data_IF_139320237846
#
_entry.id   IF_139320237846
#
_cell.length_a   1.000
_cell.length_b   1.000
_cell.length_c   1.000
_cell.angle_alpha   90.00
_cell.angle_beta   90.00
_cell.angle_gamma   90.00
#
_symmetry.space_group_name_H-M   'P 1'
#
loop_
_entity.id
_entity.type
_entity.pdbx_description
1 polymer ?
#
# COMPACT_ATOMS: atom_id res chain seq x y z
N UNK A 1 11.92 -4.58 15.52
CA UNK A 1 13.28 -3.56 14.89
C UNK A 1 12.86 -2.87 14.03
N UNK A 2 13.00 -1.57 13.99
CA UNK A 2 12.08 -0.68 13.05
C UNK A 2 13.36 -1.26 11.71
N UNK A 3 12.87 -1.91 10.45
CA UNK A 3 13.66 -2.31 9.38
C UNK A 3 13.87 -1.40 8.89
N UNK A 4 15.32 -1.33 8.25
CA UNK A 4 15.65 -0.34 7.40
C UNK A 4 15.44 0.15 5.94
N UNK A 5 13.66 0.05 6.05
CA UNK A 5 13.07 0.74 4.78
C UNK A 5 13.09 2.22 4.76
N UNK A 6 13.86 2.52 3.31
CA UNK A 6 13.79 4.11 3.12
C UNK A 6 12.60 4.54 3.53
N UNK A 7 12.62 5.88 4.62
CA UNK A 7 10.83 6.15 4.89
C UNK A 7 10.63 7.00 3.60
N UNK A 8 11.14 7.63 2.78
CA UNK A 8 10.86 8.54 1.40
C UNK A 8 10.47 7.37 0.68
N UNK A 9 10.84 5.96 0.53
CA UNK A 9 10.15 4.77 -0.39
C UNK A 9 9.53 4.82 0.08
N UNK A 10 8.84 3.87 1.37
CA UNK A 10 7.91 3.84 1.82
C UNK A 10 6.45 4.91 1.84
N UNK A 11 7.13 5.83 1.79
CA UNK A 11 5.67 7.08 1.83
C UNK A 11 5.46 7.77 -0.04
N UNK A 12 6.70 7.09 -1.24
CA UNK A 12 6.08 7.20 -2.06
C UNK A 12 5.67 6.00 -2.54
N UNK A 13 5.92 4.58 -2.23
CA UNK A 13 4.87 3.30 -2.72
C UNK A 13 3.35 3.92 -1.80
N UNK A 14 3.39 4.60 -0.61
CA UNK A 14 1.98 4.70 -0.42
C UNK A 14 1.37 6.07 -1.39
N UNK A 15 2.08 6.69 -1.49
CA UNK A 15 1.49 8.23 -2.79
C UNK A 15 0.97 7.20 -3.85
N UNK A 16 1.81 6.12 -4.56
CA UNK A 16 1.43 5.34 -5.47
C UNK A 16 -0.26 4.43 -5.42
N UNK A 17 0.22 3.84 -4.10
CA UNK A 17 -0.76 3.44 -4.11
C UNK A 17 -2.68 3.94 -3.84
N UNK A 18 -2.11 4.81 -2.59
CA UNK A 18 -3.36 5.27 -2.23
C UNK A 18 -3.74 7.25 -2.06
N UNK A 19 -3.12 7.83 -3.34
CA UNK A 19 -2.85 8.93 -3.57
C UNK A 19 -4.17 9.49 -3.61
N UNK A 20 -4.36 10.91 -2.59
CA UNK A 20 -5.44 11.64 -2.73
C UNK A 20 -5.36 13.03 -3.26
N UNK A 21 -5.63 13.89 -3.94
CA UNK A 21 -5.62 15.33 -4.40
C UNK A 21 -6.27 16.08 -2.96
N UNK A 22 -6.05 16.75 -2.42
CA UNK A 22 -6.46 17.75 -1.29
C UNK A 22 -6.65 19.01 -1.67
N UNK A 23 -7.54 19.38 -0.81
CA UNK A 23 -8.42 20.98 -1.71
C UNK A 23 -6.84 22.15 -1.33
N UNK A 24 -6.47 21.75 -0.48
CA UNK A 24 -5.16 23.00 -0.36
C UNK A 24 -3.78 22.28 -1.14
N UNK A 25 -4.02 21.90 -2.56
CA UNK A 25 -3.14 21.45 -3.16
C UNK A 25 -1.92 20.46 -2.95
N UNK A 26 -2.31 19.63 -2.06
CA UNK A 26 -1.35 18.97 -1.46
C UNK A 26 -1.68 17.78 -2.04
N UNK A 27 -0.76 16.65 -2.37
CA UNK A 27 -1.04 14.89 -2.26
C UNK A 27 -0.86 14.29 -1.31
N UNK A 28 -1.48 13.35 -0.77
CA UNK A 28 -1.38 12.59 0.07
C UNK A 28 -1.58 11.33 -0.01
N UNK A 29 -0.89 10.12 0.64
CA UNK A 29 -1.59 8.78 1.29
C UNK A 29 -2.90 8.85 1.70
N UNK A 30 -4.26 8.43 1.19
CA UNK A 30 -5.18 8.32 1.87
C UNK A 30 -6.11 7.13 2.31
N UNK A 31 -5.39 7.00 3.87
CA UNK A 31 -5.15 5.86 4.23
C UNK A 31 -6.73 4.80 4.35
N UNK A 32 -7.70 5.58 4.30
CA UNK A 32 -9.06 5.02 4.40
C UNK A 32 -9.60 4.65 2.65
N UNK A 33 -8.76 3.85 1.94
CA UNK A 33 -8.94 2.96 0.61
C UNK A 33 -8.85 2.09 0.50
N UNK A 34 -9.77 0.95 -0.40
CA UNK A 34 -9.91 0.15 -1.11
C UNK A 34 -9.71 -0.11 -1.85
N UNK A 35 -8.99 -1.12 -2.76
CA UNK A 35 -9.32 -1.55 -4.25
C UNK A 35 -10.03 -2.74 -4.20
N UNK A 36 -11.14 -2.95 -5.01
CA UNK A 36 -11.88 -4.35 -5.37
C UNK A 36 -12.38 -4.40 -6.69
N UNK A 37 -11.39 -5.58 -7.96
CA UNK A 37 -11.15 -5.85 -8.88
C UNK A 37 -11.02 -5.16 -9.93
N UNK A 38 -9.78 -3.76 -9.55
CA UNK A 38 -9.95 -2.50 -10.43
C UNK A 38 -10.26 -1.29 -9.73
N UNK A 39 -11.50 -1.52 -9.21
CA UNK A 39 -12.18 -0.36 -8.67
C UNK A 39 -11.95 -0.07 -6.94
N UNK A 40 -11.00 1.62 -7.38
CA UNK A 40 -10.53 2.49 -6.24
C UNK A 40 -11.81 2.78 -5.26
N UNK A 41 -11.90 2.96 -3.99
CA UNK A 41 -13.10 3.03 -2.87
C UNK A 41 -12.17 4.10 -1.96
N UNK A 42 -12.72 5.25 -1.71
CA UNK A 42 -12.49 6.52 -0.82
C UNK A 42 -13.55 6.74 0.07
N UNK A 43 -12.99 6.37 1.67
CA UNK A 43 -14.12 6.31 2.64
C UNK A 43 -13.18 8.02 3.29
N UNK A 44 -14.45 8.26 3.86
CA UNK A 44 -14.01 9.31 4.94
C UNK A 44 -13.60 9.35 6.67
N UNK A 45 -13.56 7.54 6.91
CA UNK A 45 -13.28 7.43 8.15
C UNK A 45 -12.72 5.64 8.27
N UNK A 46 -11.94 5.17 9.20
CA UNK A 46 -11.65 3.84 9.17
C UNK A 46 -12.56 2.88 9.36
N UNK A 47 -13.68 3.79 10.06
CA UNK A 47 -15.20 2.68 9.96
C UNK A 47 -15.68 2.24 8.93
N UNK A 48 -16.00 3.30 8.21
CA UNK A 48 -16.22 3.02 6.81
C UNK A 48 -15.48 2.35 6.00
N UNK A 49 -14.08 2.43 5.79
CA UNK A 49 -13.48 1.23 5.33
C UNK A 49 -13.46 0.31 5.93
N UNK A 50 -13.55 -0.56 6.88
CA UNK A 50 -13.77 -1.61 7.59
C UNK A 50 -15.29 -2.10 7.40
N UNK A 51 -16.31 -1.30 6.99
CA UNK A 51 -17.77 -1.64 7.20
C UNK A 51 -17.49 -1.98 5.32
N UNK A 52 -16.54 -1.43 4.39
CA UNK A 52 -17.00 -1.59 2.84
C UNK A 52 -16.25 -3.39 3.11
N UNK A 53 -14.80 -3.49 3.85
CA UNK A 53 -14.48 -4.95 3.58
C UNK A 53 -14.71 -6.00 4.10
N UNK A 54 -15.60 -5.63 5.33
CA UNK A 54 -15.82 -6.76 5.70
C UNK A 54 -17.39 -7.04 5.17
N UNK A 55 -18.10 -6.44 4.70
CA UNK A 55 -19.26 -6.99 3.54
C UNK A 55 -18.42 -7.79 2.54
N UNK A 56 -17.58 -7.18 1.86
CA UNK A 56 -17.10 -8.05 0.69
C UNK A 56 -16.34 -9.27 1.44
N UNK A 57 -15.90 -9.24 2.06
CA UNK A 57 -14.92 -10.95 3.28
C UNK A 57 -16.05 -11.58 3.58
N UNK A 58 -17.03 -10.92 3.95
CA UNK A 58 -17.97 -12.09 4.47
C UNK A 58 -19.33 -12.33 3.05
N UNK A 59 -19.69 -11.93 1.64
CA UNK A 59 -19.47 -12.42 0.71
C UNK A 59 -18.92 -13.17 0.14
N UNK A 60 -17.61 -13.64 0.16
CA UNK A 60 -16.93 -14.45 -0.11
C UNK A 60 -15.39 -13.90 -0.72
N UNK A 61 -15.36 -12.37 -0.89
CA UNK A 61 -14.63 -11.78 -1.65
C UNK A 61 -13.78 -11.55 -0.90
N UNK A 62 -12.59 -12.50 -0.60
CA UNK A 62 -10.98 -11.85 0.18
C UNK A 62 -10.17 -11.06 -0.43
N UNK A 63 -10.26 -10.91 -1.81
CA UNK A 63 -8.82 -10.15 -2.90
C UNK A 63 -9.53 -8.86 -2.67
N UNK A 64 -8.90 -7.92 -1.84
CA UNK A 64 -9.34 -6.61 -1.84
C UNK A 64 -8.11 -6.05 -1.23
N UNK A 65 -7.91 -4.64 -2.10
CA UNK A 65 -6.54 -4.31 -1.39
C UNK A 65 -6.80 -3.46 -0.30
N UNK A 66 -5.81 -3.34 0.73
CA UNK A 66 -6.81 -2.15 1.95
C UNK A 66 -5.64 -1.07 2.41
N UNK A 67 -6.06 -0.21 2.89
CA UNK A 67 -5.66 0.96 3.47
C UNK A 67 -4.38 1.63 2.73
N UNK A 68 -3.86 2.44 3.40
CA UNK A 68 -2.71 3.66 2.75
C UNK A 68 -1.60 3.32 1.75
N UNK A 69 -1.40 1.77 2.24
CA UNK A 69 -0.30 0.84 1.16
C UNK A 69 -0.77 -0.25 0.38
N UNK A 70 -2.05 -0.48 0.44
CA UNK A 70 -2.88 -1.08 -0.49
C UNK A 70 -2.90 -2.58 -0.12
N UNK A 71 -1.83 -3.03 1.16
CA UNK A 71 -2.57 -4.82 1.38
C UNK A 71 -3.03 -5.48 1.24
N UNK A 72 -3.21 -6.26 -0.13
CA UNK A 72 -3.61 -7.63 -0.15
C UNK A 72 -4.49 -8.33 0.61
N UNK A 73 -5.75 -8.41 1.25
CA UNK A 73 -6.36 -9.04 2.18
C UNK A 73 -6.36 -10.74 2.33
N UNK A 74 -6.44 -10.92 0.66
CA UNK A 74 -6.15 -12.40 0.75
C UNK A 74 -5.11 -13.13 0.76
N UNK A 75 -4.15 -12.53 0.41
CA UNK A 75 -2.53 -12.88 0.59
C UNK A 75 -1.61 -12.27 2.00
N UNK A 76 -2.15 -11.54 2.96
CA UNK A 76 -1.71 -10.80 3.77
C UNK A 76 -2.23 -10.70 5.04
N UNK A 77 -3.77 -11.11 5.36
CA UNK A 77 -4.60 -11.44 6.47
C UNK A 77 -3.53 -11.86 7.23
N UNK A 78 -2.54 -12.72 7.20
CA UNK A 78 -1.96 -13.51 8.74
C UNK A 78 -1.12 -12.24 9.07
N UNK A 79 -0.15 -11.03 8.11
CA UNK A 79 0.18 -10.25 8.96
C UNK A 79 -0.50 -9.35 9.84
N UNK A 80 -1.68 -9.35 9.93
CA UNK A 80 -2.48 -8.93 10.74
C UNK A 80 -3.30 -9.93 11.66
N UNK A 81 -2.61 -11.10 12.17
CA UNK A 81 -3.08 -12.06 12.94
C UNK A 81 -4.57 -12.56 12.47
N UNK A 82 -4.85 -12.14 10.89
CA UNK A 82 -6.47 -12.15 10.60
C UNK A 82 -7.50 -11.10 11.32
N UNK A 83 -6.74 -10.60 11.89
CA UNK A 83 -8.25 -8.64 12.04
C UNK A 83 -8.19 -8.25 11.23
N UNK A 84 -9.31 -7.73 11.09
CA UNK A 84 -9.18 -7.11 9.94
C UNK A 84 -9.45 -5.87 10.17
N UNK A 85 -9.40 -5.59 11.14
CA UNK A 85 -9.95 -4.06 11.70
C UNK A 85 -7.99 -3.75 12.06
N UNK A 86 -7.64 -4.81 12.16
CA UNK A 86 -5.90 -4.03 12.40
C UNK A 86 -5.36 -3.65 11.02
N UNK A 87 -5.85 -4.54 9.66
CA UNK A 87 -5.19 -3.84 8.52
C UNK A 87 -5.59 -2.37 7.70
N UNK A 88 -6.90 -2.19 8.27
CA UNK A 88 -7.59 -1.01 8.51
C UNK A 88 -7.13 -0.08 9.45
N UNK A 89 -6.08 -0.28 10.12
CA UNK A 89 -5.37 0.84 10.72
C UNK A 89 -4.11 1.32 10.11
N UNK A 90 -3.43 2.78 9.75
CA UNK A 90 -2.81 3.23 8.55
C UNK A 90 -1.21 2.62 9.20
N UNK A 91 -0.92 2.68 10.49
CA UNK A 91 0.31 2.15 11.44
C UNK A 91 0.11 0.85 10.91
N UNK A 92 -0.13 -0.25 11.40
CA UNK A 92 -0.29 -1.53 11.21
C UNK A 92 -0.14 -1.69 9.69
N UNK A 93 -0.95 -1.01 9.03
CA UNK A 93 -1.11 -1.20 7.27
C UNK A 93 0.27 -1.17 6.76
N UNK A 94 1.15 0.01 6.85
CA UNK A 94 2.29 0.46 6.90
C UNK A 94 3.40 -0.60 7.01
N UNK A 95 3.35 -0.84 8.85
CA UNK A 95 4.57 -2.19 8.76
C UNK A 95 4.12 -3.24 8.24
N UNK A 96 2.74 -3.82 7.84
CA UNK A 96 3.10 -5.08 6.94
C UNK A 96 3.09 -4.37 5.71
N UNK A 97 3.16 -3.66 5.07
CA UNK A 97 3.81 -2.93 4.08
C UNK A 97 5.11 -3.42 3.45
N UNK A 98 5.79 -2.70 4.70
CA UNK A 98 7.27 -2.22 4.86
C UNK A 98 7.66 -3.84 5.21
N UNK A 99 7.07 -5.00 6.33
CA UNK A 99 8.01 -6.04 6.27
C UNK A 99 7.44 -7.00 4.89
N UNK A 100 6.85 -6.75 3.85
CA UNK A 100 6.55 -7.34 2.59
C UNK A 100 7.62 -7.00 1.56
N UNK A 101 7.91 -5.46 1.75
CA UNK A 101 8.96 -4.74 0.86
C UNK A 101 10.34 -5.20 1.40
N UNK A 102 10.52 -5.53 2.63
CA UNK A 102 11.86 -6.33 3.28
C UNK A 102 11.83 -7.10 2.71
N UNK A 103 10.99 -8.14 2.67
CA UNK A 103 11.17 -9.44 2.22
C UNK A 103 11.65 -9.86 0.98
N UNK A 104 11.17 -8.79 -0.13
CA UNK A 104 11.71 -8.53 -1.62
C UNK A 104 12.91 -8.11 -1.25
N UNK A 105 13.22 -7.39 -0.76
CA UNK A 105 14.68 -6.69 -0.63
C UNK A 105 15.53 -7.65 -0.12
N UNK A 106 15.41 -8.67 0.43
CA UNK A 106 16.04 -9.98 1.63
C UNK A 106 16.92 -10.53 -0.15
N UNK A 107 16.22 -10.36 -1.19
CA UNK A 107 15.59 -11.31 -2.52
C UNK A 107 16.94 -10.89 -3.14
N UNK A 108 16.53 -9.19 -3.48
CA UNK A 108 17.02 -8.52 -4.48
C UNK A 108 18.19 -7.72 -4.26
N UNK A 109 18.40 -7.55 -3.04
CA UNK A 109 19.43 -6.53 -2.45
C UNK A 109 19.06 -5.31 -3.16
N UNK A 110 18.07 -4.98 -3.83
CA UNK A 110 17.67 -3.69 -4.53
C UNK A 110 16.52 -3.08 -4.19
N UNK A 111 16.34 -1.76 -3.42
CA UNK A 111 15.25 -1.49 -3.07
C UNK A 111 14.11 -0.89 -4.56
N UNK A 112 14.55 -0.76 -5.70
CA UNK A 112 13.68 -0.46 -6.81
C UNK A 112 13.62 -1.53 -7.29
N UNK A 113 14.33 -2.57 -7.41
CA UNK A 113 13.62 -3.91 -7.73
C UNK A 113 12.66 -4.76 -7.15
N UNK A 114 13.15 -4.16 -5.52
CA UNK A 114 12.22 -4.98 -4.38
C UNK A 114 10.45 -4.12 -4.74
N UNK A 115 10.62 -2.95 -4.83
CA UNK A 115 9.55 -1.98 -4.95
C UNK A 115 8.52 -2.55 -6.60
N UNK A 116 9.08 -2.98 -7.48
CA UNK A 116 8.36 -3.29 -8.61
C UNK A 116 7.88 -4.85 -8.10
N UNK A 117 8.50 -5.80 -7.43
CA UNK A 117 8.02 -7.36 -7.06
C UNK A 117 7.40 -6.67 -5.96
N UNK A 118 6.65 -5.71 -4.77
CA UNK A 118 6.03 -5.52 -3.78
C UNK A 118 4.74 -5.37 -4.36
N UNK A 119 4.44 -4.76 -6.06
CA UNK A 119 3.23 -4.93 -7.05
C UNK A 119 2.78 -6.01 -7.69
N UNK A 120 4.31 -6.67 -8.12
CA UNK A 120 3.91 -7.69 -8.97
C UNK A 120 5.10 -8.56 -9.16
N UNK A 121 5.36 -9.96 -8.31
CA UNK A 121 6.52 -10.62 -8.21
C UNK A 121 6.87 -11.39 -9.59
N UNK A 122 5.60 -11.32 -10.20
CA UNK A 122 5.92 -12.86 -11.20
C UNK A 122 5.62 -11.26 -12.72
N UNK A 123 4.88 -11.08 -12.80
CA UNK A 123 4.66 -10.34 -14.28
C UNK A 123 5.85 -9.17 -14.07
N UNK A 124 7.11 -8.75 -14.61
CA UNK A 124 8.27 -8.09 -14.86
C UNK A 124 7.94 -7.01 -15.39
N UNK A 125 7.23 -6.91 -16.55
CA UNK A 125 6.76 -5.70 -17.03
C UNK A 125 5.83 -4.98 -16.10
N UNK A 126 4.55 -5.52 -15.55
CA UNK A 126 3.88 -4.63 -14.40
C UNK A 126 4.92 -4.13 -13.32
N UNK A 127 5.79 -4.82 -12.65
CA UNK A 127 6.90 -4.51 -12.07
C UNK A 127 7.28 -3.28 -12.72
N UNK A 128 8.36 -3.21 -13.64
CA UNK A 128 8.28 -2.51 -14.11
C UNK A 128 7.83 -0.99 -14.34
N UNK A 129 6.19 -0.71 -14.88
CA UNK A 129 5.53 0.24 -14.82
C UNK A 129 5.65 0.90 -13.71
N UNK A 130 5.00 -0.22 -12.53
CA UNK A 130 4.85 0.09 -11.18
C UNK A 130 6.03 0.84 -10.47
N UNK A 131 7.59 0.60 -10.85
CA UNK A 131 8.68 0.98 -10.16
C UNK A 131 8.67 2.46 -10.49
N UNK A 132 8.06 2.60 -12.05
CA UNK A 132 8.44 4.26 -12.77
C UNK A 132 7.55 5.06 -12.51
N UNK A 133 5.86 4.34 -11.70
CA UNK A 133 5.18 5.47 -10.84
C UNK A 133 5.71 5.64 -9.62
N UNK A 134 6.14 4.71 -8.81
CA UNK A 134 6.94 4.95 -7.73
C UNK A 134 8.14 6.02 -7.77
N UNK A 135 8.71 5.72 -8.49
CA UNK A 135 9.91 6.89 -8.92
C UNK A 135 9.63 7.91 -9.04
N UNK A 136 8.73 8.64 -9.57
CA UNK A 136 7.80 9.90 -9.66
C UNK A 136 7.07 10.49 -8.22
N UNK A 137 6.67 9.17 -7.42
CA UNK A 137 6.33 10.02 -6.29
C UNK A 137 7.59 10.11 -5.37
N UNK A 138 8.37 9.48 -5.82
CA UNK A 138 9.82 9.59 -4.96
C UNK A 138 10.30 10.94 -5.10
N UNK A 139 10.73 11.50 -6.63
CA UNK A 139 11.04 12.95 -6.89
C UNK A 139 9.99 13.69 -6.40
N UNK A 140 8.98 13.63 -6.19
CA UNK A 140 8.14 14.72 -5.86
C UNK A 140 8.54 14.83 -4.00
N UNK A 141 8.60 13.99 -3.79
CA UNK A 141 9.00 13.85 -2.31
C UNK A 141 9.94 14.27 -1.57
N UNK A 142 11.17 14.40 -2.57
CA UNK A 142 12.47 14.83 -2.59
C UNK A 142 12.55 16.30 -2.51
N UNK A 143 11.30 16.63 -3.79
CA UNK A 143 11.35 17.85 -3.92
C UNK A 143 10.24 18.99 -3.45
N UNK A 144 9.47 18.22 -2.04
CA UNK A 144 8.41 18.42 -1.28
C UNK A 144 8.74 18.75 0.13
N UNK A 145 9.67 17.52 0.60
CA UNK A 145 10.01 17.47 2.05
C UNK A 145 11.27 17.56 2.29
N UNK A 146 11.79 19.03 1.44
CA UNK A 146 12.90 19.56 1.81
C UNK A 146 13.10 21.16 2.33
#
# INVERSE_FOLDING_TARGET
MIKRVPADLLYSISLAESKLPTNKGRIVPWPWTANFKGKGYRFKTRVALYQFCKRLIDQGHRSVDIGIAQVNWRWHSGRFGGDLWAATDPWTNLNAAADYLSEHYQKSRNWWQATGQYHNPTDVAKAAAYRKSVYKQWQYVKQTMQ
#
